data_IF_206682352666
#
_entry.id   IF_206682352666
#
_cell.length_a   1.000
_cell.length_b   1.000
_cell.length_c   1.000
_cell.angle_alpha   90.00
_cell.angle_beta   90.00
_cell.angle_gamma   90.00
#
_symmetry.space_group_name_H-M   'P 1'
#
loop_
_entity.id
_entity.type
_entity.pdbx_description
1 polymer ?
#
# COMPACT_ATOMS: atom_id res chain seq x y z
N UNK A 1 14.38 42.63 12.60
CA UNK A 1 13.75 42.23 11.38
C UNK A 1 12.65 40.77 11.76
N UNK A 2 11.34 41.37 11.60
CA UNK A 2 10.54 40.59 12.33
C UNK A 2 10.29 39.70 11.16
N UNK A 3 10.34 37.88 11.61
CA UNK A 3 10.52 36.82 10.54
C UNK A 3 8.77 36.63 10.33
N UNK A 4 8.23 35.82 9.10
CA UNK A 4 7.02 35.78 8.77
C UNK A 4 6.89 34.39 9.54
N UNK A 5 5.70 33.77 9.94
CA UNK A 5 5.18 32.71 10.54
C UNK A 5 5.71 31.42 9.28
N UNK A 6 5.24 32.00 7.86
CA UNK A 6 5.92 30.69 6.91
C UNK A 6 7.53 30.72 7.08
N UNK A 7 8.14 31.73 6.97
CA UNK A 7 9.74 31.61 7.83
C UNK A 7 10.12 30.93 8.69
N UNK A 8 8.89 30.69 9.59
CA UNK A 8 9.33 29.58 11.30
C UNK A 8 9.49 27.99 10.66
N UNK A 9 7.90 28.09 10.02
CA UNK A 9 7.49 26.75 9.55
C UNK A 9 8.57 25.92 8.86
N UNK A 10 9.43 26.98 7.80
CA UNK A 10 10.59 26.00 7.14
C UNK A 10 11.34 25.78 8.18
N UNK A 11 11.77 26.21 9.02
CA UNK A 11 13.06 26.02 9.80
C UNK A 11 12.39 24.75 10.77
N UNK A 12 11.16 24.71 11.13
CA UNK A 12 10.63 23.67 12.56
C UNK A 12 10.66 22.48 11.55
N UNK A 13 10.70 22.54 10.08
CA UNK A 13 10.37 21.01 9.33
C UNK A 13 12.00 20.84 9.46
N UNK A 14 12.80 21.51 9.32
CA UNK A 14 14.33 21.18 8.65
C UNK A 14 14.94 20.84 9.92
N UNK A 15 14.31 21.51 11.32
CA UNK A 15 15.01 21.01 12.44
C UNK A 15 14.14 19.43 13.07
N UNK A 16 13.24 18.86 12.42
CA UNK A 16 11.95 17.64 12.57
C UNK A 16 11.91 18.09 13.63
N UNK A 17 11.07 19.14 13.91
CA UNK A 17 10.83 19.38 15.57
C UNK A 17 9.16 18.49 15.11
N UNK A 18 8.56 18.21 16.59
CA UNK A 18 7.20 17.75 16.91
C UNK A 18 6.12 18.34 16.78
N UNK A 19 5.10 17.88 16.42
CA UNK A 19 3.61 18.17 16.48
C UNK A 19 3.14 19.09 17.61
N UNK A 20 3.63 18.91 19.16
CA UNK A 20 3.51 19.40 19.96
C UNK A 20 4.37 21.03 20.18
N UNK A 21 5.29 20.76 19.46
CA UNK A 21 6.37 21.73 20.01
C UNK A 21 5.91 23.04 18.91
N UNK A 22 5.33 23.03 17.96
CA UNK A 22 4.80 23.23 17.17
C UNK A 22 3.58 23.97 17.09
N UNK A 23 2.15 23.27 17.55
CA UNK A 23 1.11 23.59 18.72
C UNK A 23 1.50 24.74 19.62
N UNK A 24 3.13 24.74 20.58
CA UNK A 24 2.84 25.19 21.37
C UNK A 24 3.20 26.46 21.00
N UNK A 25 4.19 26.50 20.14
CA UNK A 25 4.90 27.53 19.06
C UNK A 25 4.04 28.60 18.81
N UNK A 26 2.70 27.94 18.33
CA UNK A 26 1.30 28.47 17.22
C UNK A 26 0.15 28.98 18.79
N UNK A 27 0.50 28.44 19.93
CA UNK A 27 -0.58 28.92 20.76
C UNK A 27 -1.87 27.88 20.57
N UNK A 28 -1.61 26.98 19.83
CA UNK A 28 -2.58 25.96 19.79
C UNK A 28 -2.58 24.62 20.87
N UNK A 29 -1.72 25.10 21.94
CA UNK A 29 -2.04 23.75 22.58
C UNK A 29 -3.38 24.02 23.50
N UNK A 30 -3.69 22.32 23.91
CA UNK A 30 -5.11 22.60 24.54
C UNK A 30 -5.96 22.42 23.67
N UNK A 31 -6.14 23.10 22.62
CA UNK A 31 -6.95 23.65 21.51
C UNK A 31 -7.58 21.90 21.18
N UNK A 32 -8.97 21.52 20.80
CA UNK A 32 -9.39 20.25 19.92
C UNK A 32 -10.57 20.88 18.95
N UNK A 33 -10.93 19.63 18.11
CA UNK A 33 -12.00 19.60 16.91
C UNK A 33 -12.45 21.14 16.57
N UNK A 34 -13.31 21.83 16.50
CA UNK A 34 -13.85 22.92 15.64
C UNK A 34 -12.90 24.08 16.53
N UNK A 35 -12.30 24.56 17.57
CA UNK A 35 -11.61 25.55 18.36
C UNK A 35 -10.64 25.52 17.82
N UNK A 36 -9.61 24.49 17.92
CA UNK A 36 -8.39 24.18 16.83
C UNK A 36 -8.67 24.84 15.08
N UNK A 37 -9.24 24.03 14.19
CA UNK A 37 -9.86 24.63 13.09
C UNK A 37 -10.11 25.89 12.90
N UNK A 38 -10.67 26.50 13.72
CA UNK A 38 -10.79 28.27 13.39
C UNK A 38 -10.14 29.05 13.93
N UNK A 39 -8.67 28.67 14.18
CA UNK A 39 -8.11 29.83 14.89
C UNK A 39 -7.31 30.42 13.54
N UNK A 40 -7.17 31.61 13.88
CA UNK A 40 -5.87 32.05 12.34
C UNK A 40 -4.78 31.86 12.56
N UNK A 41 -4.27 30.73 13.32
CA UNK A 41 -3.25 30.01 13.27
C UNK A 41 -2.65 28.98 12.88
N UNK A 42 -4.16 28.30 12.74
CA UNK A 42 -3.88 27.18 12.55
C UNK A 42 -3.28 26.48 11.24
N UNK A 43 -3.32 27.33 10.16
CA UNK A 43 -3.30 27.36 8.77
C UNK A 43 -1.84 27.27 9.04
N UNK A 44 -1.17 27.73 9.66
CA UNK A 44 0.84 27.53 9.70
C UNK A 44 0.96 25.99 10.18
N UNK A 45 -0.05 25.47 11.10
CA UNK A 45 0.28 24.21 11.39
C UNK A 45 0.14 23.05 10.54
N UNK A 46 -1.10 23.61 9.48
CA UNK A 46 -1.51 22.28 8.13
C UNK A 46 -0.09 23.08 7.21
N UNK A 47 0.27 24.18 7.36
CA UNK A 47 1.23 24.03 6.74
C UNK A 47 2.44 23.56 6.69
N UNK A 48 2.84 23.40 7.97
CA UNK A 48 3.85 22.49 8.59
C UNK A 48 3.94 20.95 8.58
N UNK A 49 2.63 20.72 9.00
CA UNK A 49 2.53 18.87 8.59
C UNK A 49 2.76 18.93 7.19
N UNK A 50 2.21 19.30 6.29
CA UNK A 50 2.33 19.41 4.79
C UNK A 50 4.13 19.80 4.10
N UNK A 51 4.30 20.25 4.59
CA UNK A 51 5.79 20.76 4.33
C UNK A 51 6.55 19.51 5.30
N UNK A 52 6.60 19.29 6.22
CA UNK A 52 7.22 17.80 6.41
C UNK A 52 7.11 16.72 6.00
N UNK A 53 6.00 16.48 5.66
CA UNK A 53 5.49 15.04 4.73
C UNK A 53 6.07 15.22 3.19
N UNK A 54 6.37 16.18 2.91
CA UNK A 54 6.98 16.60 1.69
C UNK A 54 8.51 16.15 1.76
N UNK A 55 8.91 16.76 2.78
CA UNK A 55 10.17 16.87 3.33
C UNK A 55 10.67 15.35 3.23
N UNK A 56 9.81 14.89 3.89
CA UNK A 56 10.27 12.87 3.85
C UNK A 56 10.11 12.06 2.95
N UNK A 57 8.82 12.99 2.20
CA UNK A 57 8.81 11.69 0.67
C UNK A 57 10.21 12.14 0.25
N UNK A 58 10.59 13.44 -0.23
CA UNK A 58 12.09 13.60 -1.41
C UNK A 58 12.96 13.22 -0.59
N UNK A 59 13.18 13.08 0.58
CA UNK A 59 14.28 12.30 1.49
C UNK A 59 14.18 11.26 1.16
N UNK A 60 13.36 10.14 1.22
CA UNK A 60 13.01 8.94 1.25
C UNK A 60 13.26 8.47 -0.65
N UNK A 61 12.75 9.07 -1.33
CA UNK A 61 13.21 9.58 -2.67
C UNK A 61 14.32 9.79 -2.89
N UNK A 62 15.06 10.17 -2.59
CA UNK A 62 16.21 10.73 -2.77
C UNK A 62 17.23 9.87 -2.38
N UNK A 63 17.05 8.93 -1.39
CA UNK A 63 17.56 8.04 -0.75
C UNK A 63 17.33 6.65 -1.70
N UNK A 64 16.49 6.38 -2.34
CA UNK A 64 16.21 5.56 -2.88
C UNK A 64 15.80 4.27 -1.47
N UNK A 65 14.52 5.05 -0.82
CA UNK A 65 14.64 3.74 0.51
C UNK A 65 13.88 2.46 0.03
N UNK A 66 13.63 1.85 0.16
CA UNK A 66 12.27 0.83 -0.06
C UNK A 66 11.74 0.71 0.78
N UNK A 67 10.40 0.57 -0.19
CA UNK A 67 9.09 0.46 0.37
C UNK A 67 8.89 0.18 1.73
N UNK A 68 8.87 -1.18 1.67
CA UNK A 68 8.89 -1.66 2.99
C UNK A 68 9.76 -1.16 4.14
N UNK A 69 10.67 -0.10 4.10
CA UNK A 69 11.79 0.35 4.91
C UNK A 69 10.86 1.28 5.49
N UNK A 70 10.09 2.14 4.59
CA UNK A 70 9.07 3.04 5.05
C UNK A 70 7.94 3.02 5.35
N UNK A 71 7.29 1.10 5.20
CA UNK A 71 6.68 0.71 5.65
C UNK A 71 6.80 0.70 7.55
N UNK A 72 7.93 -0.12 7.70
CA UNK A 72 8.32 -0.52 9.02
C UNK A 72 8.73 1.22 9.75
N UNK A 73 9.23 1.74 9.33
CA UNK A 73 9.75 3.16 9.90
C UNK A 73 8.10 3.93 10.04
N UNK A 74 7.38 3.45 9.07
CA UNK A 74 6.26 4.43 9.89
C UNK A 74 4.92 3.28 11.17
N UNK A 75 5.69 2.26 11.38
CA UNK A 75 5.27 1.65 12.31
C UNK A 75 4.31 0.78 11.77
N UNK A 76 4.32 0.50 10.70
CA UNK A 76 3.24 -0.82 9.71
C UNK A 76 3.39 -2.33 10.26
N UNK A 77 5.07 -2.16 11.12
CA UNK A 77 5.40 -3.72 11.00
C UNK A 77 4.40 -4.64 11.69
N UNK A 78 3.64 -4.29 12.45
CA UNK A 78 2.41 -5.37 12.54
C UNK A 78 1.70 -5.64 12.34
N UNK A 79 1.54 -5.26 10.89
CA UNK A 79 0.04 -5.23 10.40
C UNK A 79 0.24 -6.34 9.58
N UNK A 80 -0.99 -7.39 9.89
CA UNK A 80 -0.91 -8.54 9.39
C UNK A 80 -1.99 -9.48 8.72
N UNK A 81 -3.29 -8.49 8.90
CA UNK A 81 -4.81 -8.76 8.23
C UNK A 81 -5.18 -7.96 7.47
N UNK A 82 -6.55 -7.67 6.96
CA UNK A 82 -7.67 -7.23 6.37
C UNK A 82 -8.06 -5.94 7.76
N UNK A 83 -7.85 -6.74 8.67
CA UNK A 83 -8.76 -6.02 10.03
C UNK A 83 -7.99 -5.10 10.19
N UNK A 84 -6.33 -5.17 10.41
CA UNK A 84 -5.47 -4.65 10.75
C UNK A 84 -5.51 -2.93 9.63
N UNK A 85 -5.53 -3.52 8.33
CA UNK A 85 -5.31 -3.00 7.37
C UNK A 85 -6.70 -1.76 7.24
N UNK A 86 -7.69 -2.11 7.45
CA UNK A 86 -9.05 -1.14 8.30
C UNK A 86 -8.71 -0.11 8.84
N UNK A 87 -7.87 -0.57 10.19
CA UNK A 87 -7.65 -0.02 11.29
C UNK A 87 -6.61 1.45 10.71
N UNK A 88 -5.44 0.83 9.85
CA UNK A 88 -4.72 2.29 9.87
C UNK A 88 -5.15 3.09 8.33
N UNK A 89 -6.30 2.83 7.43
CA UNK A 89 -6.42 3.00 6.43
C UNK A 89 -7.22 4.70 6.73
N UNK A 90 -6.97 4.94 7.17
CA UNK A 90 -7.49 6.59 7.70
C UNK A 90 -6.49 7.42 8.44
N UNK A 91 -5.48 6.72 8.45
CA UNK A 91 -4.15 7.09 9.53
C UNK A 91 -3.62 8.18 8.54
N UNK A 92 -2.56 9.46 8.58
CA UNK A 92 -2.42 10.08 8.12
C UNK A 92 -0.66 9.59 7.88
N UNK A 93 0.05 8.39 9.03
CA UNK A 93 1.08 8.04 8.64
C UNK A 93 0.48 7.01 7.16
N UNK A 94 -0.31 5.93 6.90
CA UNK A 94 -0.84 5.61 6.03
C UNK A 94 -1.11 6.32 4.57
N UNK A 95 -1.71 7.29 4.71
CA UNK A 95 -1.77 8.22 3.61
C UNK A 95 -0.05 8.76 3.53
N UNK A 96 0.50 8.90 4.15
CA UNK A 96 2.02 9.42 3.96
C UNK A 96 2.68 7.91 3.00
N UNK A 97 2.31 6.95 3.84
CA UNK A 97 3.16 5.73 3.12
C UNK A 97 2.80 5.70 1.58
N UNK A 98 1.48 5.60 1.71
CA UNK A 98 0.33 5.95 0.23
C UNK A 98 1.44 6.58 -1.35
N UNK A 99 1.18 8.05 -0.47
CA UNK A 99 1.98 8.80 -1.31
C UNK A 99 3.62 8.47 -1.37
N UNK A 100 4.06 8.11 -0.89
CA UNK A 100 5.02 7.61 -0.52
C UNK A 100 5.78 6.47 -2.03
N UNK A 101 5.27 5.33 -1.17
CA UNK A 101 4.59 4.05 -2.48
C UNK A 101 4.40 4.64 -3.91
N UNK A 102 3.55 5.43 -4.38
CA UNK A 102 3.12 5.89 -5.78
C UNK A 102 4.20 7.03 -5.77
N UNK A 103 4.96 7.88 -5.50
CA UNK A 103 6.18 8.69 -5.78
C UNK A 103 7.61 7.96 -6.53
N UNK A 104 7.62 6.69 -5.58
CA UNK A 104 8.94 5.56 -5.57
C UNK A 104 8.30 4.73 -6.75
N UNK A 105 6.86 4.56 -7.32
CA UNK A 105 6.58 4.08 -8.16
C UNK A 105 6.23 4.20 -10.02
N UNK A 106 5.94 5.68 -9.66
CA UNK A 106 5.91 6.77 -10.65
C UNK A 106 7.35 6.77 -11.62
N UNK A 107 8.51 6.57 -10.27
CA UNK A 107 9.85 6.66 -10.77
C UNK A 107 9.91 5.78 -11.68
N UNK A 108 9.87 4.06 -10.95
CA UNK A 108 10.14 3.26 -11.68
C UNK A 108 9.49 2.92 -13.12
N UNK A 109 8.08 3.30 -13.05
CA UNK A 109 7.19 3.02 -14.25
C UNK A 109 7.62 3.93 -15.53
N UNK A 110 7.67 5.68 -14.99
CA UNK A 110 8.88 6.13 -16.13
C UNK A 110 9.91 5.66 -16.86
N UNK A 111 11.03 5.60 -16.06
CA UNK A 111 12.44 4.44 -16.16
C UNK A 111 11.66 3.13 -17.19
N UNK A 112 10.79 2.24 -16.66
CA UNK A 112 10.39 1.20 -17.55
C UNK A 112 9.92 1.41 -18.91
N UNK A 113 8.97 2.75 -18.69
CA UNK A 113 8.40 2.89 -20.24
C UNK A 113 9.10 3.49 -21.46
N UNK A 114 9.71 4.76 -20.57
CA UNK A 114 11.01 5.59 -21.57
C UNK A 114 12.23 4.55 -21.03
N UNK A 115 12.79 4.05 -20.53
CA UNK A 115 14.38 3.98 -20.15
C UNK A 115 14.45 2.49 -20.75
N UNK A 116 13.17 1.34 -20.75
CA UNK A 116 13.28 -0.40 -20.92
C UNK A 116 13.80 -0.61 -20.01
N UNK A 117 14.48 0.21 -18.54
CA UNK A 117 15.06 -0.70 -17.41
C UNK A 117 13.80 -1.46 -16.69
N UNK A 118 14.22 -2.69 -16.85
CA UNK A 118 13.21 -3.44 -15.53
C UNK A 118 12.81 -2.81 -14.24
N UNK A 119 12.06 -2.72 -13.46
CA UNK A 119 11.29 -2.36 -12.12
C UNK A 119 12.15 -3.70 -11.38
N UNK A 120 12.47 -2.87 -10.44
CA UNK A 120 12.86 -4.15 -9.02
C UNK A 120 11.88 -4.46 -8.43
N UNK A 121 11.99 -5.61 -9.05
CA UNK A 121 11.12 -7.16 -8.06
C UNK A 121 11.12 -6.98 -6.74
N UNK A 122 9.75 -6.68 -6.43
CA UNK A 122 9.34 -6.45 -4.83
C UNK A 122 10.01 -7.39 -3.74
N UNK A 123 10.40 -6.70 -3.04
CA UNK A 123 11.43 -7.66 -2.17
C UNK A 123 10.61 -8.74 -1.04
N UNK A 124 11.06 -10.16 -0.65
CA UNK A 124 10.64 -10.90 0.06
C UNK A 124 10.63 -10.17 1.03
N UNK A 125 11.11 -9.49 1.59
CA UNK A 125 11.07 -8.52 3.05
C UNK A 125 9.50 -7.93 3.54
N UNK A 126 9.23 -7.56 2.03
CA UNK A 126 8.04 -6.77 2.23
C UNK A 126 7.04 -8.03 2.53
N UNK A 127 6.11 -7.56 3.94
CA UNK A 127 4.75 -8.62 4.75
C UNK A 127 3.92 -8.32 3.31
N UNK A 128 3.21 -8.82 3.61
CA UNK A 128 1.70 -9.07 2.72
C UNK A 128 1.11 -7.90 2.69
N UNK A 129 0.94 -7.19 3.75
CA UNK A 129 0.08 -5.65 3.57
C UNK A 129 0.77 -4.55 3.27
N UNK A 130 1.99 -4.67 3.22
CA UNK A 130 3.27 -3.81 2.22
C UNK A 130 2.28 -4.03 1.12
N UNK A 131 2.45 -5.36 0.85
CA UNK A 131 2.46 -5.79 -1.17
C UNK A 131 1.31 -5.80 -1.56
N UNK A 132 -0.07 -5.90 -0.80
CA UNK A 132 -1.40 -5.24 -1.20
C UNK A 132 -1.65 -4.20 -0.98
N UNK A 133 -1.13 -2.94 -0.55
CA UNK A 133 -1.22 -1.58 -0.58
C UNK A 133 -0.64 -1.30 -1.81
N UNK A 134 0.76 -1.64 -2.28
CA UNK A 134 1.66 -1.25 -3.32
C UNK A 134 0.31 -1.82 -4.73
N UNK A 135 -0.13 -2.72 -4.37
CA UNK A 135 -1.01 -3.60 -5.47
C UNK A 135 -2.29 -2.61 -5.80
N UNK A 136 -2.61 -1.87 -4.61
CA UNK A 136 -3.92 -0.69 -4.55
C UNK A 136 -2.89 0.25 -5.32
N UNK A 137 -2.25 0.34 -5.34
CA UNK A 137 -1.29 1.76 -5.54
C UNK A 137 -1.33 1.27 -6.97
N UNK A 138 -0.92 0.01 -7.82
CA UNK A 138 -1.03 -0.03 -9.01
C UNK A 138 -1.85 0.23 -9.73
N UNK A 139 -3.17 -0.31 -9.28
CA UNK A 139 -4.72 -0.60 -9.72
C UNK A 139 -5.06 0.66 -10.07
N UNK A 140 -5.09 1.77 -8.86
CA UNK A 140 -5.65 3.36 -8.76
C UNK A 140 -4.45 4.36 -10.01
N UNK A 141 -3.14 3.48 -10.08
CA UNK A 141 -2.39 4.91 -11.02
C UNK A 141 -2.68 3.58 -12.34
N UNK A 142 -3.27 2.98 -12.66
CA UNK A 142 -3.90 2.23 -13.85
C UNK A 142 -2.05 1.74 -14.66
N UNK A 143 -1.30 1.20 -13.51
CA UNK A 143 -0.18 0.57 -14.03
C UNK A 143 -0.44 -0.59 -16.04
N UNK A 144 -0.14 -1.05 -16.24
CA UNK A 144 -0.07 -1.86 -17.27
C UNK A 144 0.23 -3.43 -16.81
N UNK A 145 -0.47 -4.02 -17.11
CA UNK A 145 0.04 -5.60 -16.81
C UNK A 145 1.11 -6.12 -16.77
N UNK A 146 1.79 -5.80 -17.83
CA UNK A 146 3.00 -6.18 -18.17
C UNK A 146 4.43 -5.38 -16.65
N UNK A 147 4.12 -4.47 -16.68
CA UNK A 147 4.93 -3.35 -15.58
C UNK A 147 4.60 -4.41 -14.12
N UNK A 148 3.33 -4.63 -14.16
CA UNK A 148 3.11 -5.51 -12.70
C UNK A 148 3.73 -6.93 -12.75
N UNK A 149 3.57 -7.55 -13.72
CA UNK A 149 3.57 -9.18 -13.94
C UNK A 149 5.75 -8.68 -13.86
N UNK A 150 6.45 -7.93 -14.06
CA UNK A 150 7.57 -7.42 -13.99
C UNK A 150 8.17 -7.42 -12.42
N UNK A 151 7.47 -6.03 -12.06
CA UNK A 151 7.44 -5.93 -10.40
C UNK A 151 7.42 -7.05 -9.46
N UNK A 152 6.07 -8.17 -9.67
CA UNK A 152 6.28 -9.22 -9.46
C UNK A 152 7.10 -10.21 -9.52
N UNK A 153 8.10 -10.20 -10.71
CA UNK A 153 8.89 -10.98 -10.58
C UNK A 153 8.33 -12.48 -11.69
N UNK A 154 6.98 -12.14 -11.80
CA UNK A 154 6.38 -13.27 -12.69
C UNK A 154 6.98 -13.24 -14.40
N UNK A 155 7.18 -12.24 -14.52
CA UNK A 155 7.67 -12.15 -16.34
C UNK A 155 8.53 -13.32 -16.73
N UNK A 156 9.54 -13.68 -16.11
CA UNK A 156 10.70 -14.59 -16.34
C UNK A 156 10.59 -15.68 -15.89
N UNK A 157 9.42 -16.43 -14.97
CA UNK A 157 8.73 -17.44 -14.48
C UNK A 157 7.96 -18.19 -15.68
N UNK A 158 8.19 -19.30 -16.22
CA UNK A 158 7.11 -20.88 -16.98
C UNK A 158 5.92 -20.61 -16.13
N UNK A 159 4.80 -20.74 -16.82
CA UNK A 159 3.39 -20.65 -16.48
C UNK A 159 3.10 -21.42 -15.09
N UNK A 160 3.86 -22.67 -15.32
CA UNK A 160 3.56 -23.63 -13.65
C UNK A 160 4.24 -22.70 -12.34
N UNK A 161 5.64 -22.02 -13.05
CA UNK A 161 6.36 -21.25 -12.05
C UNK A 161 6.16 -19.91 -11.51
N UNK A 162 5.03 -19.27 -12.08
CA UNK A 162 4.17 -18.31 -11.90
C UNK A 162 3.00 -18.80 -10.81
N UNK A 163 2.28 -19.76 -11.08
CA UNK A 163 1.67 -20.29 -9.99
C UNK A 163 1.90 -20.50 -8.72
N UNK A 164 2.98 -20.80 -8.61
CA UNK A 164 3.49 -21.26 -7.11
C UNK A 164 4.47 -20.08 -6.55
N UNK A 165 4.25 -19.22 -7.06
CA UNK A 165 4.75 -17.79 -6.55
C UNK A 165 4.28 -17.30 -6.10
N UNK A 166 4.71 -16.79 -4.09
CA UNK A 166 3.84 -16.42 -3.43
C UNK A 166 3.80 -14.52 -3.66
N UNK A 167 3.88 -14.59 -5.15
CA UNK A 167 3.81 -12.86 -5.62
C UNK A 167 2.33 -13.32 -6.29
N UNK A 168 2.41 -14.41 -6.72
CA UNK A 168 0.45 -14.35 -7.46
C UNK A 168 -0.07 -14.11 -7.12
N UNK A 169 -0.64 -14.28 -5.99
CA UNK A 169 -1.39 -13.80 -5.55
C UNK A 169 -2.08 -12.52 -5.70
N UNK A 170 -1.15 -11.36 -5.59
CA UNK A 170 -1.30 -10.09 -6.07
C UNK A 170 -0.78 -9.48 -7.32
N UNK A 171 -0.88 -10.16 -8.03
CA UNK A 171 -1.23 -10.57 -9.35
C UNK A 171 -2.72 -10.49 -10.15
N UNK A 172 -2.96 -11.49 -9.22
CA UNK A 172 -4.37 -11.78 -9.59
C UNK A 172 -5.32 -11.15 -8.78
N UNK A 173 -5.37 -10.49 -7.66
CA UNK A 173 -5.71 -9.67 -6.57
C UNK A 173 -5.50 -8.11 -8.04
N UNK A 174 -4.67 -7.88 -8.63
CA UNK A 174 -4.43 -6.63 -9.85
C UNK A 174 -5.44 -7.24 -10.90
N UNK A 175 -5.51 -8.01 -11.62
CA UNK A 175 -6.10 -8.22 -12.25
C UNK A 175 -8.07 -8.82 -12.45
N UNK A 176 -8.19 -9.01 -11.29
CA UNK A 176 -10.06 -9.24 -10.93
C UNK A 176 -9.92 -7.64 -10.91
N UNK A 177 -8.95 -6.63 -9.82
CA UNK A 177 -9.93 -5.44 -9.85
C UNK A 177 -9.50 -4.60 -10.87
N UNK A 178 -8.96 -4.82 -12.45
CA UNK A 178 -9.11 -4.25 -13.30
C UNK A 178 -9.13 -4.96 -14.47
N UNK A 179 -10.31 -5.82 -14.26
CA UNK A 179 -11.41 -6.56 -15.49
C UNK A 179 -12.42 -5.62 -15.52
N UNK A 180 -12.87 -5.34 -17.07
CA UNK A 180 -14.28 -4.55 -17.09
C UNK A 180 -15.61 -5.44 -16.70
N UNK A 181 -15.43 -6.59 -15.19
CA UNK A 181 -16.89 -6.45 -14.80
C UNK A 181 -17.70 -6.01 -14.33
N UNK A 182 -19.07 -6.47 -13.75
CA UNK A 182 -19.70 -5.64 -13.13
C UNK A 182 -19.02 -5.24 -11.65
N UNK A 183 -18.75 -4.22 -11.37
CA UNK A 183 -17.91 -3.66 -9.98
C UNK A 183 -18.49 -4.57 -8.85
N UNK A 184 -19.73 -4.67 -8.70
CA UNK A 184 -20.38 -5.51 -7.57
C UNK A 184 -19.66 -6.91 -7.53
N UNK A 185 -19.51 -7.55 -8.63
CA UNK A 185 -19.20 -9.16 -8.59
C UNK A 185 -17.23 -9.07 -7.92
N UNK A 186 -16.65 -8.12 -9.07
CA UNK A 186 -14.95 -7.68 -8.88
C UNK A 186 -15.51 -7.38 -7.35
N UNK A 187 -15.83 -6.90 -6.12
CA UNK A 187 -15.66 -6.18 -5.25
C UNK A 187 -16.00 -7.69 -4.60
N UNK A 188 -17.07 -8.29 -4.29
CA UNK A 188 -17.66 -9.24 -4.18
C UNK A 188 -16.57 -10.53 -3.89
N UNK A 189 -15.96 -10.71 -5.42
CA UNK A 189 -15.03 -11.76 -5.09
C UNK A 189 -13.79 -11.61 -4.75
N UNK A 190 -13.37 -10.19 -4.65
CA UNK A 190 -12.10 -9.67 -3.76
C UNK A 190 -12.18 -9.93 -2.52
N UNK A 191 -13.46 -9.44 -1.64
CA UNK A 191 -13.45 -9.67 -0.43
C UNK A 191 -13.43 -11.01 0.01
N UNK A 192 -14.00 -11.58 -0.47
CA UNK A 192 -13.63 -13.25 -0.34
C UNK A 192 -12.38 -14.01 -0.52
N UNK A 193 -11.89 -13.68 -1.37
CA UNK A 193 -10.49 -13.77 -1.64
C UNK A 193 -9.53 -13.71 -0.31
N UNK A 194 -10.01 -11.85 -0.02
CA UNK A 194 -9.07 -11.28 0.92
C UNK A 194 -9.33 -11.85 2.37
N UNK A 195 -10.44 -12.39 2.40
CA UNK A 195 -10.69 -12.87 3.96
C UNK A 195 -10.45 -14.15 4.09
N UNK A 196 -10.19 -14.93 2.88
CA UNK A 196 -10.41 -16.30 3.19
C UNK A 196 -8.85 -16.87 2.81
N UNK A 197 -8.12 -15.89 2.06
CA UNK A 197 -6.52 -16.00 1.75
C UNK A 197 -5.70 -16.28 3.04
N UNK A 198 -5.44 -17.21 2.95
CA UNK A 198 -4.38 -17.20 4.16
C UNK A 198 -2.77 -16.36 3.49
N UNK A 199 -2.10 -15.87 4.78
CA UNK A 199 -0.65 -15.30 4.02
C UNK A 199 0.24 -15.73 3.68
N UNK A 200 0.13 -16.96 3.54
CA UNK A 200 1.02 -17.66 2.39
C UNK A 200 0.06 -19.15 1.58
N UNK A 201 -1.03 -18.69 0.70
CA UNK A 201 -1.43 -19.65 -0.64
C UNK A 201 -0.21 -20.18 -1.30
N UNK A 202 -0.03 -21.27 -1.19
CA UNK A 202 0.29 -21.90 -2.19
C UNK A 202 -0.66 -22.67 -3.14
N UNK A 203 -1.31 -21.97 -4.33
CA UNK A 203 -2.09 -22.83 -5.04
C UNK A 203 -1.88 -24.20 -5.82
N UNK A 204 -2.54 -25.29 -5.60
CA UNK A 204 -2.24 -26.90 -5.75
C UNK A 204 -2.13 -27.32 -7.16
N UNK A 205 -1.50 -28.03 -8.28
CA UNK A 205 -1.76 -28.18 -9.30
C UNK A 205 -3.24 -28.67 -9.99
N UNK A 206 -3.79 -29.01 -8.94
CA UNK A 206 -5.46 -29.58 -9.37
C UNK A 206 -6.65 -28.42 -8.68
N UNK A 207 -6.16 -27.52 -8.30
CA UNK A 207 -6.97 -26.40 -7.89
C UNK A 207 -6.62 -25.23 -9.76
N UNK A 208 -5.63 -25.90 -10.74
CA UNK A 208 -5.10 -24.75 -11.46
C UNK A 208 -5.93 -25.88 -12.97
N UNK A 209 -6.61 -26.78 -12.96
CA UNK A 209 -6.81 -28.00 -13.93
C UNK A 209 -8.37 -26.96 -14.40
N UNK A 210 -9.02 -26.79 -13.45
CA UNK A 210 -10.61 -25.96 -13.61
C UNK A 210 -10.27 -24.50 -14.61
N UNK A 211 -10.55 -24.75 -16.01
CA UNK A 211 -10.45 -23.84 -17.02
C UNK A 211 -11.82 -23.09 -16.84
N UNK A 212 -11.68 -21.67 -16.26
CA UNK A 212 -12.53 -20.65 -15.79
C UNK A 212 -11.86 -20.24 -14.53
N UNK A 213 -11.37 -18.88 -14.58
CA UNK A 213 -10.85 -18.30 -13.50
C UNK A 213 -12.04 -17.67 -12.31
N UNK A 214 -13.29 -17.66 -12.37
CA UNK A 214 -14.12 -17.88 -11.38
C UNK A 214 -14.46 -18.74 -10.30
N UNK A 215 -14.81 -20.40 -11.17
CA UNK A 215 -15.40 -21.69 -9.93
C UNK A 215 -13.61 -21.79 -9.58
N UNK A 216 -12.47 -21.92 -9.97
CA UNK A 216 -11.41 -22.45 -9.76
C UNK A 216 -11.27 -21.74 -7.73
N UNK A 217 -11.75 -20.46 -7.78
CA UNK A 217 -11.72 -19.54 -6.43
C UNK A 217 -13.02 -20.14 -5.90
N UNK A 218 -14.11 -20.51 -6.14
CA UNK A 218 -15.24 -21.11 -5.08
C UNK A 218 -14.68 -22.25 -4.53
N UNK A 219 -13.83 -23.20 -5.51
CA UNK A 219 -13.34 -24.58 -4.95
C UNK A 219 -12.60 -24.11 -4.04
N UNK A 220 -11.79 -23.64 -3.66
CA UNK A 220 -10.83 -23.23 -2.38
C UNK A 220 -12.22 -23.01 -1.13
N UNK A 221 -13.16 -21.97 -1.87
CA UNK A 221 -13.97 -21.66 -0.17
C UNK A 221 -14.73 -23.20 0.00
N UNK A 222 -14.94 -24.29 -0.89
CA UNK A 222 -15.43 -25.65 -1.22
C UNK A 222 -14.58 -26.22 0.12
N UNK A 223 -13.35 -26.54 -0.90
CA UNK A 223 -12.11 -27.23 0.57
C UNK A 223 -11.98 -26.98 1.62
N UNK A 224 -12.30 -25.60 1.77
CA UNK A 224 -12.01 -25.37 3.43
C UNK A 224 -13.14 -25.62 3.89
N UNK A 225 -13.98 -25.79 3.54
CA UNK A 225 -15.84 -26.08 4.13
C UNK A 225 -15.53 -27.30 4.64
N UNK A 226 -15.21 -28.23 3.24
CA UNK A 226 -15.16 -29.81 3.45
C UNK A 226 -13.99 -30.12 4.21
N UNK A 227 -12.85 -29.03 4.26
CA UNK A 227 -11.68 -30.10 5.18
C UNK A 227 -11.67 -29.50 6.92
N UNK A 228 -12.77 -28.68 7.09
CA UNK A 228 -13.41 -28.28 8.73
C UNK A 228 -14.38 -29.32 9.22
N UNK A 229 -15.18 -29.75 8.09
CA UNK A 229 -15.93 -30.72 8.12
C UNK A 229 -15.59 -32.44 8.36
N UNK A 230 -14.45 -32.51 7.98
CA UNK A 230 -13.15 -34.00 7.72
C UNK A 230 -12.71 -33.69 9.34
N UNK A 231 -12.59 -32.59 10.16
CA UNK A 231 -11.59 -32.62 11.42
C UNK A 231 -12.95 -32.61 12.74
N UNK A 232 -14.55 -32.37 12.40
CA UNK A 232 -14.76 -32.48 13.12
C UNK A 232 -16.05 -33.43 13.39
N UNK A 233 -15.92 -34.59 12.59
CA UNK A 233 -16.06 -36.22 12.74
C UNK A 233 -14.74 -36.79 13.10
#
# INVERSE_FOLDING_TARGET
MFRSKNSLVERWVKADKSDEFVLTKLKLNGLTGNALKTSKNYVYFEHFLKMRDTNRVNTWLAKNVPTYDVWKTLGFDHVRTFMDMKKIAHTDAYQLYLRYAHAFDDHANTNFIQNKVAPTVISSDASWAEKISRTSAWITAGRSEAYVKTVLGLDKLPLNGRYVSTNYQFYMYFQLATLSIHRSLAEHTIFVYLRNAPIHVKLTPEALEIENNLLAYLHLDIVASLTKLSREN
#
